data_IF_884332400748
#
_entry.id   IF_884332400748
#
_cell.length_a   1.000
_cell.length_b   1.000
_cell.length_c   1.000
_cell.angle_alpha   90.00
_cell.angle_beta   90.00
_cell.angle_gamma   90.00
#
_symmetry.space_group_name_H-M   'P 1'
#
loop_
_entity.id
_entity.type
_entity.pdbx_description
1 polymer ?
#
# COMPACT_ATOMS: atom_id res chain seq x y z
N UNK A 1 -0.75 -4.34 -2.23
CA UNK A 1 -1.02 -5.36 -0.23
C UNK A 1 -1.84 -6.64 -1.04
N UNK A 2 -1.32 -7.52 0.15
CA UNK A 2 -1.60 -8.74 -0.20
C UNK A 2 -2.96 -8.71 0.02
N UNK A 3 -3.37 -10.17 -0.70
CA UNK A 3 -5.47 -10.46 -0.67
C UNK A 3 -5.92 -9.05 -1.46
N UNK A 4 -5.52 -8.03 -2.12
CA UNK A 4 -6.18 -6.97 -2.41
C UNK A 4 -5.92 -6.52 -3.23
N UNK A 5 -4.69 -6.12 -3.90
CA UNK A 5 -4.22 -5.54 -5.42
C UNK A 5 -3.60 -5.98 -6.04
N UNK A 6 -5.08 -7.31 -6.63
CA UNK A 6 -4.71 -7.86 -7.38
C UNK A 6 -5.38 -7.49 -8.52
N UNK A 7 -4.99 -7.97 -9.83
CA UNK A 7 -5.49 -7.15 -11.10
C UNK A 7 -7.02 -7.01 -11.21
N UNK A 8 -7.97 -7.44 -10.71
CA UNK A 8 -9.09 -6.44 -10.70
C UNK A 8 -9.25 -5.55 -10.03
N UNK A 9 -8.93 -5.47 -8.96
CA UNK A 9 -8.80 -3.65 -8.15
C UNK A 9 -7.77 -3.05 -8.61
N UNK A 10 -6.82 -3.33 -9.39
CA UNK A 10 -5.81 -2.80 -10.22
C UNK A 10 -6.86 -1.83 -11.55
N UNK A 11 -7.58 -2.46 -12.30
CA UNK A 11 -8.98 -2.35 -12.91
C UNK A 11 -9.41 -1.30 -12.36
N UNK A 12 -9.81 -1.44 -11.13
CA UNK A 12 -10.62 -0.85 -11.03
C UNK A 12 -10.06 0.75 -10.13
N UNK A 13 -9.19 0.63 -9.91
CA UNK A 13 -8.31 2.05 -9.29
C UNK A 13 -8.07 2.57 -10.56
N UNK A 14 -7.64 2.17 -11.91
CA UNK A 14 -7.48 2.77 -12.98
C UNK A 14 -8.78 3.63 -13.49
N UNK A 15 -9.86 2.94 -13.40
CA UNK A 15 -11.47 3.87 -13.64
C UNK A 15 -11.61 5.09 -12.88
N UNK A 16 -10.79 5.39 -11.19
CA UNK A 16 -11.09 6.24 -10.28
C UNK A 16 -9.80 7.41 -10.66
N UNK A 17 -9.16 7.16 -11.43
CA UNK A 17 -7.95 8.32 -12.23
C UNK A 17 -6.51 7.71 -11.97
N UNK A 18 -6.64 6.50 -11.36
CA UNK A 18 -5.37 5.47 -11.21
C UNK A 18 -3.86 5.68 -10.20
N UNK A 19 -3.10 4.91 -9.97
CA UNK A 19 -2.21 5.72 -9.51
C UNK A 19 -1.05 5.38 -10.96
N UNK A 20 0.40 6.75 -10.87
CA UNK A 20 1.25 6.87 -11.84
C UNK A 20 1.94 5.44 -12.17
N UNK A 21 2.21 4.64 -10.64
CA UNK A 21 3.10 3.45 -11.12
C UNK A 21 2.14 2.46 -10.07
N UNK A 22 2.25 1.35 -10.56
CA UNK A 22 1.52 0.40 -9.98
C UNK A 22 2.88 -0.84 -8.94
N UNK A 23 2.66 -1.20 -8.06
CA UNK A 23 3.06 -2.62 -7.65
C UNK A 23 1.99 -3.48 -7.50
N UNK A 24 2.69 -5.19 -7.48
CA UNK A 24 1.87 -6.15 -7.42
C UNK A 24 1.82 -6.57 -6.55
N UNK A 25 0.88 -7.51 -5.82
CA UNK A 25 1.41 -8.46 -4.81
C UNK A 25 2.49 -9.04 -4.58
N UNK A 26 2.82 -9.48 -3.45
CA UNK A 26 4.17 -9.98 -4.10
C UNK A 26 4.30 -11.06 -4.25
N UNK A 27 5.55 -11.71 -5.00
CA UNK A 27 5.29 -13.25 -5.01
C UNK A 27 6.39 -13.51 -4.04
N UNK A 28 5.95 -14.59 -3.33
CA UNK A 28 6.56 -15.19 -2.49
C UNK A 28 7.82 -16.34 -2.95
N UNK A 29 8.86 -16.32 -2.32
CA UNK A 29 10.12 -16.68 -2.87
C UNK A 29 10.96 -17.73 -1.51
N UNK A 30 10.76 -19.32 -1.98
CA UNK A 30 11.17 -20.36 -1.02
C UNK A 30 11.87 -21.26 -1.72
N UNK A 31 12.53 -22.30 -1.43
CA UNK A 31 12.84 -22.97 -2.24
C UNK A 31 11.61 -24.25 -3.35
N UNK A 32 12.37 -23.92 -4.25
CA UNK A 32 11.58 -24.50 -5.03
C UNK A 32 10.18 -23.72 -5.41
N UNK A 33 9.69 -22.65 -5.42
CA UNK A 33 9.29 -22.19 -5.87
C UNK A 33 8.85 -21.93 -7.32
N UNK A 34 7.53 -21.22 -7.24
CA UNK A 34 7.13 -20.79 -8.86
C UNK A 34 6.87 -19.49 -9.22
N UNK A 35 6.69 -18.77 -10.03
CA UNK A 35 5.76 -17.56 -10.16
C UNK A 35 4.13 -17.70 -9.78
N UNK A 36 3.78 -17.40 -9.04
CA UNK A 36 2.50 -16.89 -8.74
C UNK A 36 1.74 -16.57 -9.92
N UNK A 37 0.65 -17.56 -10.52
CA UNK A 37 0.10 -17.06 -12.03
C UNK A 37 -1.29 -16.36 -11.72
N UNK A 38 -1.48 -15.29 -10.28
CA UNK A 38 -2.70 -14.89 -10.23
C UNK A 38 -1.73 -13.77 -10.35
N UNK A 39 -0.41 -13.61 -9.13
CA UNK A 39 -0.15 -12.09 -9.40
C UNK A 39 0.54 -11.56 -10.42
N UNK A 40 1.12 -12.78 -11.17
CA UNK A 40 1.55 -12.65 -13.02
C UNK A 40 0.70 -11.93 -13.44
N UNK A 41 -0.70 -12.37 -13.79
CA UNK A 41 -2.20 -12.08 -14.88
C UNK A 41 -1.42 -9.82 -14.35
N UNK A 42 -1.51 -9.90 -13.00
CA UNK A 42 -1.41 -8.39 -12.99
C UNK A 42 -0.27 -7.54 -13.90
N UNK A 43 0.92 -8.25 -14.00
CA UNK A 43 1.61 -7.68 -15.58
C UNK A 43 1.84 -8.06 -16.48
N UNK A 44 1.19 -9.40 -17.01
CA UNK A 44 1.15 -9.77 -18.42
C UNK A 44 -0.23 -9.21 -18.80
N UNK A 45 -1.49 -9.15 -18.22
CA UNK A 45 -2.68 -8.56 -18.27
C UNK A 45 -2.63 -7.03 -18.27
N UNK A 46 -1.76 -6.28 -17.70
CA UNK A 46 -1.92 -4.97 -17.04
C UNK A 46 -2.88 -3.75 -17.71
N UNK A 47 -3.87 -3.70 -17.58
CA UNK A 47 -4.99 -2.59 -18.03
C UNK A 47 -4.71 -1.22 -17.73
N UNK A 48 -3.98 -1.00 -17.38
CA UNK A 48 -3.87 0.21 -16.72
C UNK A 48 -3.20 1.28 -17.58
N UNK A 49 -2.32 0.70 -18.56
CA UNK A 49 -0.95 1.64 -19.44
C UNK A 49 -0.02 2.03 -18.26
N UNK A 50 0.17 1.96 -17.04
CA UNK A 50 0.74 2.13 -16.60
C UNK A 50 2.25 1.69 -16.23
N UNK A 51 3.45 1.97 -16.01
CA UNK A 51 4.22 1.22 -15.30
C UNK A 51 3.63 -0.08 -14.26
N UNK A 52 4.46 -1.08 -14.24
CA UNK A 52 3.90 -1.74 -12.82
C UNK A 52 5.62 -2.50 -12.43
N UNK A 53 5.67 -2.47 -11.25
CA UNK A 53 6.89 -2.51 -10.03
C UNK A 53 6.45 -4.40 -9.73
N UNK A 54 7.15 -5.62 -10.26
CA UNK A 54 7.31 -6.42 -9.63
C UNK A 54 7.73 -6.52 -8.32
N UNK A 55 6.65 -6.81 -6.74
CA UNK A 55 7.22 -7.00 -5.72
C UNK A 55 7.60 -8.32 -5.10
N UNK A 56 8.54 -8.94 -4.79
CA UNK A 56 9.23 -10.34 -3.96
C UNK A 56 9.13 -10.11 -2.60
N UNK A 57 9.19 -11.42 -2.10
CA UNK A 57 9.24 -11.56 -0.80
C UNK A 57 10.17 -12.79 -0.09
N UNK A 58 11.09 -13.12 -0.08
CA UNK A 58 11.76 -14.22 0.65
C UNK A 58 12.77 -13.94 2.01
N UNK A 59 14.18 -14.81 1.60
CA UNK A 59 14.98 -14.49 3.09
C UNK A 59 16.45 -15.70 2.04
N UNK A 60 16.39 -16.08 0.85
CA UNK A 60 17.23 -17.01 0.87
C UNK A 60 17.55 -16.58 -0.75
N UNK A 61 18.89 -16.64 -0.99
CA UNK A 61 19.67 -15.27 -2.02
C UNK A 61 19.26 -16.06 -3.37
N UNK A 62 19.99 -17.98 -3.52
CA UNK A 62 19.62 -18.59 -4.46
C UNK A 62 18.28 -18.65 -5.13
N UNK A 63 17.22 -18.35 -4.50
CA UNK A 63 15.86 -18.72 -4.97
C UNK A 63 15.61 -16.88 -5.19
N UNK A 64 15.49 -15.89 -4.17
CA UNK A 64 15.54 -14.65 -4.26
C UNK A 64 15.99 -14.03 -5.84
N UNK A 65 17.40 -14.39 -6.40
CA UNK A 65 18.08 -14.12 -7.46
C UNK A 65 17.50 -15.12 -8.81
N UNK A 66 17.30 -16.26 -8.83
CA UNK A 66 16.40 -17.07 -9.51
C UNK A 66 15.19 -16.01 -10.13
N UNK A 67 14.45 -15.67 -8.79
CA UNK A 67 13.04 -15.37 -9.21
C UNK A 67 13.17 -13.57 -9.92
N UNK A 68 14.18 -13.03 -9.43
CA UNK A 68 14.05 -11.88 -9.83
C UNK A 68 14.46 -12.14 -11.54
N UNK A 69 15.39 -13.16 -12.22
CA UNK A 69 15.55 -13.11 -13.58
C UNK A 69 14.48 -13.65 -13.57
N UNK A 70 13.63 -14.59 -13.18
CA UNK A 70 12.22 -15.13 -14.05
C UNK A 70 11.42 -13.75 -14.31
N UNK A 71 11.34 -12.84 -13.03
CA UNK A 71 10.37 -11.80 -13.84
C UNK A 71 10.88 -10.92 -14.25
N UNK A 72 12.07 -10.65 -14.67
CA UNK A 72 12.69 -9.67 -15.61
C UNK A 72 12.08 -10.50 -17.78
N UNK A 73 11.61 -11.64 -17.46
CA UNK A 73 11.57 -12.11 -18.68
C UNK A 73 9.76 -11.09 -18.71
N UNK A 74 9.34 -10.37 -18.06
CA UNK A 74 7.93 -10.33 -18.39
C UNK A 74 8.02 -8.68 -18.31
N UNK A 75 6.99 -8.12 -18.85
CA UNK A 75 6.88 -6.59 -19.22
C UNK A 75 6.48 -5.53 -18.02
N UNK A 76 7.51 -5.91 -17.03
CA UNK A 76 7.81 -4.94 -15.65
C UNK A 76 8.89 -3.85 -15.75
N UNK A 77 8.65 -2.79 -14.81
CA UNK A 77 9.76 -1.56 -15.26
C UNK A 77 10.86 -1.92 -13.66
N UNK A 78 10.17 -2.62 -13.24
CA UNK A 78 11.48 -2.67 -11.42
C UNK A 78 11.37 -4.28 -10.96
N UNK A 79 12.34 -4.81 -10.24
CA UNK A 79 11.97 -5.34 -9.38
C UNK A 79 11.95 -4.59 -8.16
N UNK A 80 11.04 -5.30 -7.09
CA UNK A 80 11.14 -4.53 -6.07
C UNK A 80 11.18 -5.43 -4.72
N UNK A 81 12.07 -5.75 -3.84
CA UNK A 81 12.68 -6.18 -2.78
C UNK A 81 11.34 -5.89 -1.17
N UNK A 82 10.73 -6.77 -0.88
CA UNK A 82 9.76 -6.25 0.42
C UNK A 82 10.81 -6.94 1.56
N UNK A 83 11.36 -5.42 2.43
CA UNK A 83 11.62 -5.81 4.00
C UNK A 83 10.53 -5.55 4.94
N UNK A 84 9.20 -5.07 4.37
CA UNK A 84 8.86 -4.48 5.45
C UNK A 84 7.65 -4.82 5.99
N UNK A 85 6.97 -6.51 5.11
CA UNK A 85 5.73 -6.87 5.26
C UNK A 85 5.74 -7.21 6.85
N UNK A 86 4.77 -6.81 8.04
CA UNK A 86 4.66 -6.74 9.13
C UNK A 86 3.82 -8.18 9.68
N UNK A 87 3.69 -9.03 8.90
CA UNK A 87 2.47 -10.50 8.98
C UNK A 87 3.39 -11.13 9.71
N UNK A 88 2.89 -11.94 10.65
CA UNK A 88 3.87 -12.80 11.64
C UNK A 88 4.30 -14.49 11.08
N UNK A 89 3.45 -14.37 10.23
CA UNK A 89 3.48 -15.91 9.37
C UNK A 89 4.98 -15.70 7.95
N UNK A 90 4.97 -14.05 7.82
CA UNK A 90 6.27 -13.94 7.25
C UNK A 90 7.67 -13.74 8.02
N UNK A 91 6.82 -12.51 8.94
CA UNK A 91 8.81 -12.46 10.13
C UNK A 91 9.24 -13.52 10.50
N UNK A 92 8.11 -14.22 11.27
CA UNK A 92 9.19 -15.53 11.84
C UNK A 92 9.64 -16.16 11.13
N UNK A 93 9.71 -16.27 9.84
CA UNK A 93 10.51 -16.88 8.26
C UNK A 93 12.00 -16.49 8.57
N UNK A 94 11.87 -15.12 8.75
CA UNK A 94 13.51 -13.86 8.64
C UNK A 94 13.28 -13.58 7.22
N UNK A 95 11.70 -13.32 7.06
CA UNK A 95 11.79 -12.59 5.78
C UNK A 95 10.82 -11.12 5.70
N UNK A 96 10.92 -10.54 4.79
CA UNK A 96 10.01 -9.36 4.77
C UNK A 96 10.31 -8.69 5.86
N UNK A 97 9.85 -7.71 6.40
CA UNK A 97 10.18 -7.16 7.92
C UNK A 97 10.91 -7.88 9.05
N UNK A 98 11.24 -9.19 8.65
CA UNK A 98 11.72 -10.22 9.55
C UNK A 98 13.28 -9.66 9.63
N UNK A 99 13.30 -9.58 8.12
CA UNK A 99 14.97 -9.49 7.58
C UNK A 99 15.90 -7.67 8.44
N UNK A 100 14.64 -7.16 8.84
CA UNK A 100 15.35 -5.72 9.36
C UNK A 100 15.84 -6.29 10.98
N UNK A 101 16.24 -7.16 10.91
CA UNK A 101 17.14 -7.72 12.31
C UNK A 101 18.21 -7.86 11.95
N UNK A 102 18.51 -8.11 10.74
CA UNK A 102 19.73 -8.66 10.76
C UNK A 102 20.74 -7.82 9.33
N UNK A 103 21.37 -6.61 9.68
CA UNK A 103 21.56 -6.17 8.44
C UNK A 103 22.53 -6.47 7.98
N UNK A 104 23.77 -7.31 8.06
CA UNK A 104 24.59 -8.08 7.42
C UNK A 104 23.45 -8.99 6.20
N UNK A 105 22.66 -9.46 6.83
CA UNK A 105 21.95 -10.40 5.83
C UNK A 105 21.06 -9.62 4.93
N UNK A 106 20.79 -8.39 5.09
CA UNK A 106 20.32 -7.46 4.33
C UNK A 106 21.05 -7.31 3.57
N UNK A 107 22.64 -6.87 3.40
CA UNK A 107 23.16 -6.37 2.78
C UNK A 107 24.13 -7.52 1.63
N UNK A 108 23.57 -8.50 1.95
CA UNK A 108 24.18 -9.68 1.01
C UNK A 108 23.04 -9.83 0.23
N UNK A 109 21.59 -10.04 0.63
CA UNK A 109 20.52 -10.09 -0.62
C UNK A 109 20.43 -8.98 -1.51
N UNK A 110 20.73 -7.84 -1.19
CA UNK A 110 20.77 -6.41 -1.80
C UNK A 110 21.98 -7.03 -3.03
N UNK A 111 23.21 -6.97 -2.55
CA UNK A 111 24.32 -7.32 -3.61
C UNK A 111 23.95 -8.31 -4.71
N UNK A 112 23.86 -9.40 -4.34
CA UNK A 112 23.06 -10.53 -5.14
C UNK A 112 22.32 -10.04 -5.39
N UNK A 113 21.04 -9.57 -5.74
CA UNK A 113 19.92 -8.85 -6.32
C UNK A 113 20.53 -7.39 -7.00
N UNK A 114 21.25 -7.26 -7.00
CA UNK A 114 22.08 -5.38 -7.60
C UNK A 114 22.58 -5.97 -9.14
N UNK A 115 23.42 -7.54 -8.38
CA UNK A 115 24.19 -8.08 -9.55
C UNK A 115 23.36 -8.91 -10.52
N UNK A 116 21.97 -9.11 -9.85
CA UNK A 116 21.51 -10.24 -10.92
C UNK A 116 19.89 -9.53 -11.82
N UNK A 117 19.51 -8.27 -11.23
CA UNK A 117 18.64 -6.72 -11.89
C UNK A 117 19.37 -6.13 -12.65
N UNK A 118 18.66 -6.41 -14.05
CA UNK A 118 19.44 -5.81 -15.06
C UNK A 118 17.89 -4.20 -15.63
N UNK A 119 17.12 -4.49 -14.84
CA UNK A 119 16.17 -3.60 -14.95
C UNK A 119 16.16 -2.71 -13.41
N UNK A 120 15.05 -2.13 -13.23
CA UNK A 120 15.50 -0.74 -11.98
C UNK A 120 15.22 -1.89 -11.05
N UNK A 121 15.79 -2.01 -9.87
CA UNK A 121 15.85 -2.66 -8.62
C UNK A 121 15.86 -1.54 -7.56
N UNK A 122 14.26 -1.72 -6.86
CA UNK A 122 13.71 -0.82 -6.27
C UNK A 122 14.00 -1.57 -4.44
N UNK A 123 13.62 -1.60 -3.12
CA UNK A 123 13.54 -1.40 -2.03
C UNK A 123 12.38 -1.08 -1.37
N UNK A 124 11.79 -1.60 -0.74
CA UNK A 124 10.45 -1.32 0.35
C UNK A 124 10.55 -1.52 1.65
N UNK A 125 10.55 -1.13 2.29
CA UNK A 125 11.43 -0.62 3.95
C UNK A 125 10.40 -0.46 5.07
N UNK A 126 10.53 -0.53 5.93
CA UNK A 126 10.29 0.00 7.54
C UNK A 126 11.26 0.48 7.72
N UNK A 127 11.17 1.51 8.87
CA UNK A 127 12.45 1.93 9.78
C UNK A 127 12.84 1.09 10.69
N UNK A 128 12.56 -0.14 11.15
CA UNK A 128 12.99 -0.79 12.02
C UNK A 128 12.38 -2.48 12.40
N UNK A 129 12.75 -3.26 13.13
CA UNK A 129 12.08 -4.35 13.50
C UNK A 129 11.34 -4.10 14.90
N UNK A 130 11.80 -4.05 15.98
CA UNK A 130 11.29 -3.77 17.23
C UNK A 130 11.46 -2.47 17.36
N UNK A 131 12.56 -1.57 17.19
CA UNK A 131 12.80 -0.31 17.52
C UNK A 131 13.61 0.26 16.07
N UNK A 132 13.40 1.79 16.51
CA UNK A 132 13.97 2.48 14.62
C UNK A 132 15.28 2.54 14.67
N UNK A 133 15.76 2.38 15.71
CA UNK A 133 17.41 3.07 15.74
C UNK A 133 18.67 2.29 15.06
N UNK A 134 18.24 0.57 14.53
CA UNK A 134 18.80 0.13 13.69
C UNK A 134 18.23 0.29 12.08
N UNK A 135 17.52 1.70 11.72
CA UNK A 135 17.39 2.08 10.56
C UNK A 135 18.69 3.05 10.40
N UNK A 136 19.90 3.36 11.05
CA UNK A 136 21.13 3.93 10.46
C UNK A 136 22.13 3.38 10.26
N UNK A 137 21.95 1.49 10.80
CA UNK A 137 22.46 0.43 10.20
C UNK A 137 22.26 0.28 8.79
N UNK A 138 20.90 0.09 8.40
CA UNK A 138 20.36 0.33 7.10
C UNK A 138 20.21 1.10 6.33
N UNK A 139 20.47 2.18 6.32
CA UNK A 139 20.34 3.54 5.07
C UNK A 139 21.81 3.02 4.56
N UNK A 140 23.51 3.15 5.31
CA UNK A 140 24.24 2.94 4.61
C UNK A 140 24.10 1.35 3.27
N UNK A 141 23.39 1.02 3.97
CA UNK A 141 23.32 -0.96 2.99
C UNK A 141 22.31 -0.27 2.06
N UNK A 142 21.12 0.37 2.16
CA UNK A 142 20.93 0.51 0.68
C UNK A 142 21.80 1.66 -0.10
N UNK A 143 21.92 2.39 0.33
CA UNK A 143 22.73 3.65 -0.02
C UNK A 143 24.07 2.76 -0.92
N UNK A 144 24.94 2.11 -0.50
CA UNK A 144 25.96 0.79 -0.91
C UNK A 144 26.03 0.23 -1.89
N UNK A 145 24.26 -0.37 -2.50
CA UNK A 145 23.84 -1.43 -3.31
C UNK A 145 23.19 -0.61 -4.59
N UNK A 146 23.31 0.88 -4.70
CA UNK A 146 23.05 1.31 -5.66
C UNK A 146 21.40 0.90 -6.12
N UNK A 147 20.49 0.98 -5.27
CA UNK A 147 18.82 1.10 -5.63
C UNK A 147 18.46 2.13 -6.40
N UNK A 148 17.55 1.58 -7.30
CA UNK A 148 17.13 2.98 -8.29
C UNK A 148 15.89 4.01 -7.38
N UNK A 149 15.20 3.06 -6.33
CA UNK A 149 14.16 3.44 -5.52
C UNK A 149 14.12 3.17 -4.13
N UNK A 150 14.03 4.24 -3.50
CA UNK A 150 14.19 3.49 -1.68
C UNK A 150 11.91 3.68 -1.47
N UNK A 151 11.63 2.68 -1.06
CA UNK A 151 10.22 3.31 -0.25
C UNK A 151 9.97 2.99 1.17
N UNK A 152 10.09 3.85 2.09
CA UNK A 152 9.82 3.55 3.39
C UNK A 152 9.30 3.94 3.88
N UNK A 153 7.95 2.78 4.72
CA UNK A 153 7.13 2.78 5.90
C UNK A 153 7.54 3.55 7.15
N UNK A 154 7.03 4.83 7.64
CA UNK A 154 7.98 5.50 8.90
C UNK A 154 7.24 4.81 9.48
N UNK A 155 7.40 3.45 10.39
CA UNK A 155 6.85 2.79 11.76
C UNK A 155 7.71 1.31 11.61
N UNK A 156 7.98 1.20 12.86
CA UNK A 156 8.93 -0.26 13.09
C UNK A 156 8.13 -1.61 12.66
N UNK A 157 8.42 -2.75 12.25
CA UNK A 157 7.58 -4.10 12.11
C UNK A 157 6.54 -4.30 13.41
N UNK A 158 7.14 -4.11 14.75
CA UNK A 158 6.24 -4.34 16.04
C UNK A 158 5.11 -3.38 16.23
N UNK A 159 4.98 -1.81 15.82
CA UNK A 159 4.19 -0.65 15.93
C UNK A 159 3.33 -0.95 14.92
N UNK A 160 3.40 -1.91 14.01
CA UNK A 160 2.84 -1.92 12.97
C UNK A 160 1.74 -0.82 12.22
N UNK A 161 0.99 -0.96 12.80
CA UNK A 161 -0.15 0.23 12.58
C UNK A 161 -0.80 1.24 13.68
N UNK A 162 -0.29 1.00 15.12
CA UNK A 162 -0.53 1.67 15.37
C UNK A 162 0.07 2.80 16.75
N UNK A 163 1.03 3.12 16.29
CA UNK A 163 1.73 4.37 16.75
C UNK A 163 1.72 5.38 15.35
N UNK A 164 2.61 6.15 15.71
CA UNK A 164 2.97 7.71 15.03
C UNK A 164 3.43 7.05 13.71
N UNK A 165 3.68 7.47 12.80
CA UNK A 165 4.74 7.60 11.50
C UNK A 165 5.70 8.47 11.90
N UNK A 166 6.57 8.24 12.07
CA UNK A 166 8.37 8.41 12.32
C UNK A 166 8.44 9.63 10.67
N UNK A 167 8.14 10.60 9.95
CA UNK A 167 8.28 10.96 9.33
C UNK A 167 9.98 12.08 9.05
N UNK A 168 9.92 12.08 10.08
CA UNK A 168 11.51 13.01 10.51
C UNK A 168 12.53 11.15 9.96
N UNK A 169 12.58 10.04 10.11
CA UNK A 169 13.19 9.15 9.65
C UNK A 169 13.16 8.55 8.16
N UNK A 170 11.90 9.27 7.46
CA UNK A 170 11.36 9.11 6.27
C UNK A 170 12.48 10.40 5.36
N UNK A 171 12.06 11.21 6.14
CA UNK A 171 13.90 12.74 6.01
C UNK A 171 14.79 12.49 6.40
N UNK A 172 15.31 11.81 7.12
CA UNK A 172 16.70 11.15 6.81
C UNK A 172 17.17 10.19 6.26
N UNK A 173 16.15 9.37 5.56
CA UNK A 173 16.12 8.70 4.17
C UNK A 173 16.30 9.47 3.01
N UNK A 174 15.60 10.30 2.68
CA UNK A 174 15.88 11.40 1.55
C UNK A 174 17.23 11.97 1.93
N UNK A 175 17.55 12.12 2.92
CA UNK A 175 19.09 13.04 3.03
C UNK A 175 20.16 12.23 2.63
N UNK A 176 20.24 10.82 3.00
CA UNK A 176 21.22 9.23 3.25
C UNK A 176 21.36 9.01 1.70
N UNK A 177 20.03 8.93 0.77
CA UNK A 177 19.75 8.04 -0.23
C UNK A 177 20.21 9.05 -1.77
N UNK A 178 21.31 8.89 -2.69
CA UNK A 178 21.25 9.09 -3.82
C UNK A 178 20.12 8.97 -5.10
N UNK A 179 19.54 7.97 -4.93
CA UNK A 179 18.17 7.96 -5.13
C UNK A 179 16.97 8.04 -5.22
N UNK A 180 16.19 8.74 -5.53
CA UNK A 180 14.31 8.96 -5.26
C UNK A 180 13.89 8.56 -3.77
N UNK A 181 13.18 8.96 -3.05
CA UNK A 181 12.58 8.21 -1.97
C UNK A 181 11.18 7.99 -1.76
N UNK A 182 10.34 6.90 -1.55
CA UNK A 182 8.91 7.28 -1.13
C UNK A 182 8.18 7.40 -0.07
N UNK A 183 7.87 8.33 0.17
CA UNK A 183 7.29 8.35 1.89
C UNK A 183 5.82 7.44 2.01
N UNK A 184 6.10 6.80 2.80
CA UNK A 184 4.74 5.55 3.03
C UNK A 184 4.21 5.33 4.46
N UNK A 185 2.66 5.81 4.40
CA UNK A 185 2.40 5.48 5.96
C UNK A 185 1.35 6.58 5.73
N UNK A 186 0.10 6.44 6.57
CA UNK A 186 -1.11 7.33 6.79
C UNK A 186 -1.35 8.28 6.13
N UNK A 187 -1.30 8.39 4.40
CA UNK A 187 -1.48 9.03 3.35
C UNK A 187 -2.85 8.99 3.41
N UNK A 188 -4.74 9.78 3.23
CA UNK A 188 -5.72 9.51 3.51
C UNK A 188 -6.16 10.85 2.73
N UNK A 189 -5.40 11.46 2.95
CA UNK A 189 -5.85 12.82 1.83
C UNK A 189 -5.05 13.41 0.81
N UNK A 190 -5.49 14.79 0.11
CA UNK A 190 -4.86 15.64 -0.96
C UNK A 190 -3.84 16.17 -0.30
N UNK A 191 -4.77 16.51 1.13
CA UNK A 191 -4.00 17.77 1.69
C UNK A 191 -2.84 17.33 2.64
N UNK A 192 -2.86 15.85 2.71
CA UNK A 192 -1.84 14.98 4.22
C UNK A 192 -0.94 15.09 3.18
N UNK A 193 -1.03 14.07 2.10
CA UNK A 193 -0.30 13.84 1.23
C UNK A 193 1.01 15.19 0.50
N UNK A 194 0.46 16.32 0.53
CA UNK A 194 1.33 17.50 0.10
C UNK A 194 2.25 17.97 1.20
N UNK A 195 1.33 17.72 3.18
CA UNK A 195 2.13 17.36 4.32
C UNK A 195 3.22 16.88 4.30
N UNK A 196 2.75 15.36 4.05
CA UNK A 196 4.14 14.44 4.16
C UNK A 196 5.15 14.96 2.95
N UNK A 197 5.00 14.94 1.90
CA UNK A 197 6.13 15.63 1.00
C UNK A 197 6.69 16.69 1.26
N UNK A 198 5.80 17.98 2.04
CA UNK A 198 7.09 18.92 2.66
C UNK A 198 7.35 18.81 4.16
N UNK A 199 6.87 18.19 4.58
CA UNK A 199 7.30 17.43 5.97
C UNK A 199 8.94 16.69 5.67
N UNK A 200 8.39 15.77 4.69
CA UNK A 200 9.83 14.23 4.36
C UNK A 200 10.91 15.13 3.20
N UNK A 201 10.69 15.63 2.15
CA UNK A 201 11.19 16.26 1.12
C UNK A 201 11.25 14.78 0.63
N UNK A 202 10.33 13.81 0.40
CA UNK A 202 10.43 12.71 -0.03
C UNK A 202 9.95 13.19 -2.06
N UNK A 203 10.07 12.33 -2.71
CA UNK A 203 9.94 12.78 -3.90
C UNK A 203 8.53 12.18 -4.63
N UNK A 204 8.13 11.31 -3.99
CA UNK A 204 6.54 10.73 -3.90
C UNK A 204 6.25 9.51 -3.02
N UNK A 205 4.85 9.35 -3.46
CA UNK A 205 4.16 8.50 -2.31
C UNK A 205 3.98 7.36 -2.46
N UNK A 206 3.90 6.27 -2.08
CA UNK A 206 3.23 5.22 -1.86
C UNK A 206 2.26 4.96 -0.99
N UNK A 207 0.90 5.20 -1.68
CA UNK A 207 -0.46 5.07 -0.66
C UNK A 207 -1.37 3.20 -1.05
N UNK A 208 -1.92 2.64 0.24
CA UNK A 208 -2.05 1.76 0.21
C UNK A 208 -3.75 1.32 0.90
N UNK A 209 -3.87 1.38 1.94
CA UNK A 209 -5.28 1.68 2.85
C UNK A 209 -5.73 2.98 2.24
N UNK A 210 -5.39 4.51 2.62
CA UNK A 210 -5.89 5.61 2.04
C UNK A 210 -6.82 5.28 0.17
N UNK A 211 -6.76 4.47 -0.62
CA UNK A 211 -6.93 4.46 -1.75
C UNK A 211 -7.47 4.01 -2.09
N UNK A 212 -7.98 2.11 -0.72
CA UNK A 212 -8.86 1.49 -0.70
C UNK A 212 -10.55 2.57 -0.30
N UNK A 213 -9.80 3.06 1.09
CA UNK A 213 -10.79 4.26 1.34
C UNK A 213 -11.35 5.35 0.47
N UNK A 214 -10.16 5.83 -0.62
CA UNK A 214 -11.14 6.75 -1.56
C UNK A 214 -10.11 7.09 -2.99
N UNK A 215 -11.15 6.31 -3.67
CA UNK A 215 -10.35 5.37 -4.92
C UNK A 215 -9.73 6.81 -6.06
N UNK A 216 -10.77 8.06 -5.52
CA UNK A 216 -9.95 9.20 -6.47
C UNK A 216 -8.65 9.88 -5.34
N UNK A 217 -8.31 9.19 -4.91
CA UNK A 217 -7.53 10.40 -3.62
C UNK A 217 -5.87 10.56 -5.10
N UNK A 218 -5.43 9.72 -5.98
CA UNK A 218 -4.55 9.96 -7.12
C UNK A 218 -4.53 11.02 -7.57
N UNK A 219 -6.15 11.30 -8.00
CA UNK A 219 -6.62 12.31 -8.60
C UNK A 219 -7.27 13.77 -8.15
N UNK A 220 -7.50 13.26 -6.50
CA UNK A 220 -7.35 14.49 -5.82
C UNK A 220 -5.75 15.40 -5.27
N UNK A 221 -4.70 14.28 -5.23
CA UNK A 221 -3.51 14.56 -5.21
C UNK A 221 -3.17 15.77 -6.37
N UNK A 222 -3.10 15.22 -7.96
CA UNK A 222 -2.95 15.34 -8.96
C UNK A 222 -3.72 16.77 -8.61
N UNK A 223 -4.71 17.32 -8.55
CA UNK A 223 -5.92 18.18 -8.58
C UNK A 223 -5.27 19.31 -7.87
N UNK A 224 -4.91 19.03 -6.21
CA UNK A 224 -3.85 20.07 -4.93
C UNK A 224 -2.98 20.38 -5.73
N UNK A 225 -1.99 19.55 -5.84
CA UNK A 225 -0.45 20.33 -6.57
C UNK A 225 -1.06 21.25 -7.88
N UNK A 226 -2.12 21.27 -8.92
CA UNK A 226 -2.23 22.06 -9.62
C UNK A 226 -2.85 23.37 -9.33
N UNK A 227 -3.02 23.61 -7.86
CA UNK A 227 -4.14 24.33 -7.47
C UNK A 227 -5.56 24.20 -7.69
N UNK A 228 -6.18 23.03 -8.54
CA UNK A 228 -7.11 22.88 -9.07
C UNK A 228 -8.66 22.99 -7.69
N UNK A 229 -9.80 22.91 -7.88
CA UNK A 229 -10.57 22.70 -7.08
C UNK A 229 -10.99 20.87 -6.93
N UNK A 230 -11.04 20.52 -5.45
CA UNK A 230 -10.66 19.13 -5.46
C UNK A 230 -11.94 18.45 -6.23
N UNK A 231 -12.00 17.81 -6.47
CA UNK A 231 -13.22 16.23 -6.63
C UNK A 231 -13.88 15.84 -4.96
N UNK A 232 -14.63 16.39 -4.69
CA UNK A 232 -15.56 15.95 -3.24
C UNK A 232 -16.70 15.11 -3.56
N UNK A 233 -16.22 13.46 -3.34
CA UNK A 233 -17.34 12.68 -3.81
C UNK A 233 -18.44 13.08 -2.87
N UNK A 234 -19.85 12.34 -3.35
CA UNK A 234 -21.05 12.46 -2.64
C UNK A 234 -21.09 10.79 -2.37
N UNK A 235 -22.33 10.88 -1.53
CA UNK A 235 -22.69 9.28 -0.74
C UNK A 235 -22.64 8.59 -2.32
N UNK A 236 -24.02 9.02 -3.36
CA UNK A 236 -23.81 8.28 -4.49
C UNK A 236 -22.30 7.58 -5.24
N UNK A 237 -21.45 8.42 -4.95
CA UNK A 237 -20.52 8.08 -5.83
C UNK A 237 -19.65 6.83 -5.06
N UNK A 238 -19.67 6.83 -3.41
CA UNK A 238 -18.88 5.94 -2.78
C UNK A 238 -19.80 4.44 -2.88
N UNK A 239 -20.94 4.73 -2.87
CA UNK A 239 -22.38 3.58 -3.25
C UNK A 239 -21.84 3.41 -4.63
N UNK A 240 -21.74 3.69 -5.68
CA UNK A 240 -21.41 3.16 -6.81
C UNK A 240 -19.96 2.50 -7.22
N UNK A 241 -18.86 3.40 -6.40
CA UNK A 241 -17.74 2.68 -6.30
C UNK A 241 -17.69 1.24 -5.23
N UNK A 242 -18.83 1.39 -4.29
CA UNK A 242 -18.63 -0.22 -3.28
C UNK A 242 -19.14 -1.14 -4.56
N UNK A 243 -20.58 -0.66 -5.55
CA UNK A 243 -20.70 -1.43 -6.07
C UNK A 243 -20.06 -2.48 -7.52
N UNK A 244 -18.85 -1.21 -7.96
CA UNK A 244 -17.91 -1.71 -8.90
C UNK A 244 -16.80 -2.70 -8.40
N UNK A 245 -16.58 -2.21 -6.65
CA UNK A 245 -15.54 -2.80 -6.25
C UNK A 245 -16.12 -4.37 -5.93
N UNK A 246 -17.10 -4.59 -5.48
CA UNK A 246 -17.97 -5.51 -5.29
C UNK A 246 -18.09 -6.89 -6.46
N UNK A 247 -18.75 -6.34 -7.81
CA UNK A 247 -17.87 -6.94 -8.93
C UNK A 247 -16.93 -7.31 -9.25
N UNK A 248 -16.21 -6.49 -9.22
CA UNK A 248 -14.67 -5.92 -9.53
C UNK A 248 -13.57 -7.42 -9.14
N UNK A 249 -14.01 -7.69 -7.86
CA UNK A 249 -13.08 -8.38 -6.80
C UNK A 249 -14.47 -9.55 -7.10
N UNK A 250 -15.30 -9.78 -7.65
CA UNK A 250 -15.77 -10.92 -7.30
C UNK A 250 -15.01 -12.43 -7.79
N UNK A 251 -14.93 -13.42 -7.19
CA UNK A 251 -13.82 -14.65 -7.55
C UNK A 251 -15.03 -15.51 -8.47
N UNK A 252 -14.86 -16.05 -9.59
CA UNK A 252 -15.62 -16.85 -9.97
C UNK A 252 -15.82 -18.35 -9.29
N UNK A 253 -16.80 -18.72 -9.26
CA UNK A 253 -17.01 -20.28 -8.58
C UNK A 253 -17.41 -19.75 -6.81
N UNK A 254 -17.66 -18.82 -6.24
CA UNK A 254 -17.31 -18.53 -5.02
C UNK A 254 -18.81 -17.98 -4.81
N UNK A 255 -19.52 -18.52 -3.43
CA UNK A 255 -20.87 -18.09 -3.25
C UNK A 255 -21.11 -16.78 -2.63
N UNK A 256 -21.90 -16.51 -2.62
CA UNK A 256 -22.40 -14.76 -2.25
C UNK A 256 -21.80 -14.33 -0.84
N UNK A 257 -22.13 -15.42 -0.40
CA UNK A 257 -22.14 -15.53 1.44
C UNK A 257 -20.42 -15.29 1.58
N UNK A 258 -19.64 -16.10 0.95
CA UNK A 258 -18.00 -15.47 0.97
C UNK A 258 -17.44 -14.66 0.60
N UNK A 259 -18.52 -14.24 -0.69
CA UNK A 259 -18.09 -12.90 -1.08
C UNK A 259 -18.10 -11.65 -0.58
N UNK A 260 -19.31 -11.65 0.21
CA UNK A 260 -19.34 -10.73 1.50
C UNK A 260 -18.53 -10.75 2.79
N UNK A 261 -18.32 -11.72 2.86
CA UNK A 261 -16.84 -11.85 3.87
C UNK A 261 -15.29 -10.85 3.18
N UNK A 262 -15.26 -11.64 1.86
CA UNK A 262 -13.82 -10.61 1.52
C UNK A 262 -14.42 -9.21 1.56
N UNK A 263 -15.60 -8.87 0.96
CA UNK A 263 -16.05 -7.58 0.66
C UNK A 263 -15.88 -6.56 2.26
N UNK A 264 -16.17 -7.20 3.34
CA UNK A 264 -15.78 -6.84 4.86
C UNK A 264 -14.35 -6.10 4.99
N UNK A 265 -13.98 -6.72 4.25
CA UNK A 265 -12.59 -6.04 4.44
C UNK A 265 -12.00 -5.35 3.88
N UNK A 266 -12.19 -4.86 2.70
CA UNK A 266 -12.28 -3.66 2.27
C UNK A 266 -13.84 -2.43 2.73
N UNK A 267 -14.42 -2.78 3.12
CA UNK A 267 -15.30 -2.08 4.11
C UNK A 267 -14.99 -1.26 5.41
N UNK A 268 -13.70 -2.03 5.99
CA UNK A 268 -13.03 -1.49 7.02
C UNK A 268 -12.00 -0.75 6.62
N UNK A 269 -11.74 0.02 5.43
CA UNK A 269 -11.52 1.25 5.11
C UNK A 269 -12.22 2.29 4.59
N UNK A 270 -12.78 1.84 3.83
CA UNK A 270 -13.94 2.60 3.22
C UNK A 270 -15.22 3.09 4.18
N UNK A 271 -15.58 2.16 5.12
CA UNK A 271 -16.51 2.33 6.17
C UNK A 271 -15.94 4.10 7.08
N UNK A 272 -14.62 4.08 7.43
CA UNK A 272 -13.88 4.89 8.00
C UNK A 272 -14.16 6.53 7.52
N UNK A 273 -14.85 6.62 6.43
CA UNK A 273 -15.36 7.70 5.58
C UNK A 273 -16.74 7.80 5.27
N UNK A 274 -17.50 7.06 5.97
CA UNK A 274 -18.61 7.42 5.75
C UNK A 274 -19.93 8.08 6.63
N UNK A 275 -19.43 7.83 8.25
CA UNK A 275 -20.12 8.59 9.11
C UNK A 275 -19.28 8.36 10.07
N UNK A 276 -19.51 9.48 11.23
CA UNK A 276 -18.66 9.69 12.28
C UNK A 276 -18.61 9.06 13.77
N UNK A 277 -19.77 8.09 13.94
CA UNK A 277 -20.20 7.44 15.09
C UNK A 277 -19.72 6.24 14.97
N UNK A 278 -19.24 5.69 13.60
CA UNK A 278 -19.22 3.68 13.26
C UNK A 278 -20.13 3.20 13.45
N UNK A 279 -21.39 3.51 13.21
CA UNK A 279 -22.91 2.91 12.89
C UNK A 279 -22.72 1.69 11.46
N UNK A 280 -22.13 2.67 10.59
CA UNK A 280 -21.56 1.75 9.31
C UNK A 280 -20.95 0.83 9.35
N UNK A 281 -19.84 0.87 10.09
CA UNK A 281 -18.72 -0.28 10.01
C UNK A 281 -19.61 -1.27 11.14
N UNK A 282 -20.76 -0.99 12.05
CA UNK A 282 -21.38 -1.79 12.87
C UNK A 282 -22.00 -2.52 12.35
N UNK A 283 -22.77 -2.29 11.60
CA UNK A 283 -23.72 -2.80 10.70
C UNK A 283 -23.04 -4.02 9.93
N UNK A 284 -22.20 -2.98 8.59
CA UNK A 284 -21.64 -3.77 7.40
C UNK A 284 -21.15 -5.07 7.60
N UNK A 285 -20.42 -5.34 9.09
CA UNK A 285 -19.76 -6.29 9.62
C UNK A 285 -20.45 -7.64 10.39
N UNK A 286 -21.82 -6.89 9.88
CA UNK A 286 -23.16 -8.32 10.56
C UNK A 286 -23.49 -8.49 9.34
N UNK A 287 -23.22 -7.77 7.90
CA UNK A 287 -24.35 -8.14 6.98
C UNK A 287 -23.98 -9.61 6.68
N UNK A 288 -24.71 -10.59 6.66
CA UNK A 288 -24.73 -12.05 5.79
C UNK A 288 -24.80 -12.32 4.81
N UNK A 289 -25.86 -11.86 4.10
CA UNK A 289 -26.54 -11.77 2.52
C UNK A 289 -25.76 -10.57 2.02
N UNK A 290 -25.73 -10.66 0.44
CA UNK A 290 -25.73 -9.70 -0.47
C UNK A 290 -26.58 -8.58 -0.60
N UNK A 291 -28.19 -8.62 0.23
CA UNK A 291 -29.12 -8.04 0.58
C UNK A 291 -28.88 -7.19 1.83
N UNK A 292 -28.55 -8.00 3.11
CA UNK A 292 -28.03 -7.25 3.79
C UNK A 292 -26.99 -6.19 4.15
N UNK A 293 -25.76 -6.83 3.08
CA UNK A 293 -24.80 -5.33 2.98
C UNK A 293 -25.11 -4.53 2.07
N UNK A 294 -26.17 -4.43 0.78
CA UNK A 294 -26.23 -3.76 -0.24
C UNK A 294 -27.19 -2.42 0.83
N UNK A 295 -28.10 -3.41 1.44
CA UNK A 295 -29.15 -2.40 2.25
C UNK A 295 -28.67 -1.49 3.19
N UNK A 296 -27.93 -2.14 4.06
CA UNK A 296 -26.93 -1.34 4.65
C UNK A 296 -25.78 -0.18 4.15
N UNK A 297 -25.60 -0.68 3.00
CA UNK A 297 -24.66 0.34 1.78
C UNK A 297 -26.09 1.62 1.48
N UNK A 298 -27.03 1.41 1.32
CA UNK A 298 -28.08 2.12 0.11
C UNK A 298 -28.56 3.09 1.44
N UNK A 299 -29.08 2.52 2.51
CA UNK A 299 -29.40 3.16 3.91
C UNK A 299 -28.44 4.58 4.47
N UNK A 300 -27.15 4.25 3.95
CA UNK A 300 -26.19 5.21 4.32
C UNK A 300 -25.45 6.04 3.43
N UNK A 301 -25.95 5.55 2.58
CA UNK A 301 -24.83 6.23 0.92
C UNK A 301 -25.95 6.63 -0.09
N UNK A 302 -27.11 6.17 -0.14
CA UNK A 302 -28.59 6.81 -1.07
C UNK A 302 -28.50 8.16 -0.66
N UNK A 303 -27.55 9.39 -0.93
CA UNK A 303 -27.78 10.62 -0.58
C UNK A 303 -26.62 11.39 -1.25
N UNK A 304 -27.08 12.83 -1.86
CA UNK A 304 -25.82 14.02 -2.28
C UNK A 304 -25.06 14.38 -1.56
N UNK A 305 -25.26 14.16 -0.15
CA UNK A 305 -23.90 14.47 0.77
C UNK A 305 -22.69 14.09 0.58
N UNK A 306 -21.98 15.97 0.74
CA UNK A 306 -20.54 15.41 0.05
C UNK A 306 -19.79 14.67 1.62
N UNK A 307 -19.16 13.96 0.87
CA UNK A 307 -18.40 12.89 1.52
C UNK A 307 -16.91 13.54 1.95
N UNK A 308 -16.61 13.23 3.02
CA UNK A 308 -15.22 13.73 3.85
C UNK A 308 -14.29 13.07 3.20
N UNK A 309 -13.25 14.21 3.04
CA UNK A 309 -11.73 13.88 2.39
C UNK A 309 -11.16 13.26 3.54
N UNK A 310 -10.54 13.73 4.63
CA UNK A 310 -10.41 12.73 5.44
C UNK A 310 -10.95 11.89 6.34
N UNK A 311 -10.98 10.30 7.11
CA UNK A 311 -11.35 9.69 7.89
C UNK A 311 -11.78 10.25 9.11
N UNK A 312 -13.05 9.99 9.81
CA UNK A 312 -13.82 10.43 10.33
C UNK A 312 -12.96 10.25 11.93
N UNK A 313 -12.50 8.76 11.38
CA UNK A 313 -11.64 8.02 12.80
C UNK A 313 -10.31 7.93 12.34
N UNK A 314 -9.24 9.12 12.21
CA UNK A 314 -8.07 8.59 11.49
C UNK A 314 -7.24 7.18 12.37
N UNK A 315 -6.30 6.83 11.96
CA UNK A 315 -5.53 5.75 12.44
C UNK A 315 -4.85 6.71 13.90
N UNK A 316 -4.71 5.34 14.85
CA UNK A 316 -4.26 5.65 16.36
C UNK A 316 -3.19 6.36 16.14
N UNK A 317 -2.74 7.73 16.98
CA UNK A 317 -1.81 8.60 16.73
C UNK A 317 -1.43 10.20 16.09
N UNK A 318 -2.83 10.32 15.47
CA UNK A 318 -3.27 11.41 14.73
C UNK A 318 -4.19 12.54 15.48
N UNK A 319 -4.99 11.89 16.96
CA UNK A 319 -5.95 13.19 17.26
C UNK A 319 -4.92 14.11 18.17
N UNK A 320 -4.07 13.76 18.52
CA UNK A 320 -3.14 15.14 19.27
C UNK A 320 -2.76 16.15 18.58
N UNK A 321 -2.14 16.02 17.09
CA UNK A 321 -1.44 16.96 16.16
C UNK A 321 -3.05 18.06 15.87
N UNK A 322 -4.04 17.43 15.71
CA UNK A 322 -5.25 19.12 15.53
C UNK A 322 -5.62 19.58 16.66
N UNK A 323 -5.68 19.02 17.88
CA UNK A 323 -5.97 19.77 18.97
C UNK A 323 -4.54 20.99 19.72
N UNK A 324 -3.54 20.96 18.56
CA UNK A 324 -2.30 22.03 18.94
C UNK A 324 -2.16 23.34 18.44
N UNK A 325 -3.04 23.46 16.73
CA UNK A 325 -3.20 24.34 16.18
C UNK A 325 -3.68 25.87 16.64
N UNK A 326 -5.08 26.02 17.69
CA UNK A 326 -5.68 26.68 18.18
C UNK A 326 -5.02 27.44 19.54
N UNK A 327 -3.85 27.60 20.16
CA UNK A 327 -3.89 28.71 21.07
C UNK A 327 -2.72 29.60 20.59
#
# INVERSE_FOLDING_TARGET
MQDVTDLPFLKLMAKYGGADVYFTEYFRVYPNCRLDKHILKSVTQNPTERPIVAQMIGNDIEWLTRMARELQQHPIVAVDLNLGCPAPVVYKKCAGGGLLRDPERVDRILGALREEVKVKFTVKTRVGFDTPEVFDELLPIFAKHDIDLLTVHGRTVKEGYRSEVHYDLIARAVEAMSCPVLANGNVYSAEKAQRVLDDTGAAGLMIGRGAIRNPWMFHQIRQHRRGETLFVPRGHDVLTYIRDLVEAVRPEGVSPEKHVQKMKKYMNFVGLGVEPTGRFLHEIRRARTEEDFFGTCVRFLDNDEPMPLDPFNPPLGEKDVLAGSHR
#
